data_IF_272413673816
#
_entry.id   IF_272413673816
#
_cell.length_a   1.000
_cell.length_b   1.000
_cell.length_c   1.000
_cell.angle_alpha   90.00
_cell.angle_beta   90.00
_cell.angle_gamma   90.00
#
_symmetry.space_group_name_H-M   'P 1'
#
loop_
_entity.id
_entity.type
_entity.pdbx_description
1 polymer ?
#
# COMPACT_ATOMS: atom_id res chain seq x y z
N UNK A 1 12.61 -22.73 6.94
CA UNK A 1 12.15 -23.58 5.93
C UNK A 1 11.78 -22.84 5.09
N UNK A 2 12.35 -23.12 3.52
CA UNK A 2 11.50 -22.55 2.38
C UNK A 2 10.61 -22.59 2.22
N UNK A 3 9.86 -21.44 0.95
CA UNK A 3 8.54 -21.79 0.71
C UNK A 3 8.33 -23.75 0.17
N UNK A 4 9.30 -23.95 -0.69
CA UNK A 4 9.04 -25.28 -1.00
C UNK A 4 9.16 -26.27 0.21
N UNK A 5 9.74 -26.36 0.60
CA UNK A 5 9.68 -26.60 1.86
C UNK A 5 8.36 -26.99 2.71
N UNK A 6 7.64 -25.42 2.89
CA UNK A 6 6.38 -25.51 3.60
C UNK A 6 5.75 -26.42 2.52
N UNK A 7 5.49 -25.88 1.39
CA UNK A 7 4.29 -26.60 0.67
C UNK A 7 4.57 -28.16 0.05
N UNK A 8 5.87 -28.58 0.18
CA UNK A 8 6.03 -30.14 0.34
C UNK A 8 5.13 -30.56 1.76
N UNK A 9 5.77 -30.05 2.85
CA UNK A 9 5.13 -30.65 4.18
C UNK A 9 3.33 -30.53 4.04
N UNK A 10 2.57 -29.65 4.06
CA UNK A 10 1.43 -29.12 3.74
C UNK A 10 1.08 -30.07 2.52
N UNK A 11 1.44 -30.76 1.90
CA UNK A 11 0.82 -31.87 0.44
C UNK A 11 1.55 -33.04 1.23
N UNK A 12 2.39 -33.54 2.41
CA UNK A 12 2.80 -34.80 2.92
C UNK A 12 1.02 -35.00 3.73
N UNK A 13 0.74 -33.51 4.71
CA UNK A 13 -0.32 -33.78 5.58
C UNK A 13 -1.70 -33.67 4.85
N UNK A 14 -1.77 -33.23 3.56
CA UNK A 14 -3.08 -33.06 2.85
C UNK A 14 -3.28 -34.78 2.03
N UNK A 15 -2.13 -35.51 1.78
CA UNK A 15 -1.83 -36.76 1.76
C UNK A 15 -2.49 -37.94 2.66
N UNK A 16 -2.58 -37.51 3.91
CA UNK A 16 -2.64 -38.34 4.68
C UNK A 16 -4.19 -39.26 4.99
N UNK A 17 -4.13 -40.58 5.79
CA UNK A 17 -5.70 -40.56 5.56
C UNK A 17 -6.13 -39.86 7.46
N UNK A 18 -4.79 -39.36 7.97
CA UNK A 18 -5.39 -38.48 9.16
C UNK A 18 -6.16 -36.91 8.95
N UNK A 19 -5.71 -36.54 7.87
CA UNK A 19 -6.47 -35.06 7.29
C UNK A 19 -7.50 -35.43 6.78
N UNK A 20 -7.66 -36.31 5.80
CA UNK A 20 -9.14 -37.06 5.36
C UNK A 20 -10.03 -37.39 6.09
N UNK A 21 -9.54 -38.35 7.63
CA UNK A 21 -10.68 -38.16 8.12
C UNK A 21 -10.91 -37.14 9.15
N UNK A 22 -9.95 -35.89 9.45
CA UNK A 22 -10.73 -35.16 10.20
C UNK A 22 -11.10 -34.12 9.15
N UNK A 23 -11.10 -34.03 7.90
CA UNK A 23 -12.29 -33.44 7.01
C UNK A 23 -13.17 -33.88 6.60
N UNK A 24 -13.26 -35.61 6.56
CA UNK A 24 -14.72 -36.38 6.71
C UNK A 24 -15.86 -35.51 7.96
N UNK A 25 -14.99 -35.64 9.29
CA UNK A 25 -15.76 -35.44 10.25
C UNK A 25 -16.31 -33.88 10.63
N UNK A 26 -15.52 -32.77 9.85
CA UNK A 26 -15.45 -31.47 9.94
C UNK A 26 -17.20 -30.95 9.16
N UNK A 27 -17.90 -30.47 10.17
CA UNK A 27 -19.39 -29.72 9.45
C UNK A 27 -18.81 -28.73 8.31
N UNK A 28 -17.91 -28.14 8.16
CA UNK A 28 -17.66 -27.70 6.92
C UNK A 28 -16.87 -28.19 5.88
N UNK A 29 -16.34 -29.54 6.23
CA UNK A 29 -15.13 -30.14 4.92
C UNK A 29 -13.67 -29.54 4.89
N UNK A 30 -13.43 -29.12 6.61
CA UNK A 30 -12.09 -28.18 6.07
C UNK A 30 -11.09 -28.36 7.29
N UNK A 31 -10.07 -28.73 6.96
CA UNK A 31 -9.07 -29.01 7.82
C UNK A 31 -8.18 -27.74 8.30
N UNK A 32 -8.17 -27.32 9.57
CA UNK A 32 -7.32 -26.00 9.70
C UNK A 32 -5.85 -26.21 10.25
N UNK A 33 -5.68 -25.43 10.51
CA UNK A 33 -4.01 -25.24 11.17
C UNK A 33 -3.94 -25.47 12.68
N UNK A 34 -4.75 -25.33 13.62
CA UNK A 34 -5.03 -26.36 14.49
C UNK A 34 -4.40 -27.74 14.59
N UNK A 35 -5.35 -28.34 13.31
CA UNK A 35 -5.38 -29.93 13.11
C UNK A 35 -4.01 -30.52 13.01
N UNK A 36 -3.34 -29.29 11.70
CA UNK A 36 -1.93 -29.82 11.13
C UNK A 36 -1.42 -29.37 12.64
N UNK A 37 -1.29 -28.41 13.70
CA UNK A 37 -0.05 -28.44 14.47
C UNK A 37 -0.40 -30.02 15.47
N UNK A 38 -1.66 -30.37 15.63
CA UNK A 38 -1.79 -31.58 16.15
C UNK A 38 -1.31 -32.83 15.88
N UNK A 39 -1.96 -32.93 14.56
CA UNK A 39 -1.61 -34.08 14.03
C UNK A 39 -0.26 -34.44 13.50
N UNK A 40 0.56 -33.54 13.09
CA UNK A 40 1.66 -33.42 12.68
C UNK A 40 2.85 -32.75 12.87
N UNK A 41 2.51 -31.55 13.31
CA UNK A 41 4.12 -30.25 14.00
C UNK A 41 4.33 -31.08 15.75
N UNK A 42 3.20 -30.97 15.68
CA UNK A 42 3.55 -31.34 17.49
C UNK A 42 4.31 -32.85 17.25
N UNK A 43 3.93 -33.95 17.02
CA UNK A 43 4.32 -35.07 16.81
C UNK A 43 5.47 -35.59 15.52
N UNK A 44 6.14 -34.64 15.17
CA UNK A 44 6.88 -34.53 14.05
C UNK A 44 8.25 -34.27 15.16
N UNK A 45 7.81 -32.81 15.69
CA UNK A 45 9.23 -31.98 16.68
C UNK A 45 9.48 -32.65 17.70
N UNK A 46 8.09 -33.67 18.43
CA UNK A 46 8.53 -33.92 19.45
C UNK A 46 9.96 -34.67 20.37
N UNK A 47 10.00 -34.24 21.21
CA UNK A 47 11.59 -34.73 21.76
C UNK A 47 12.66 -34.04 21.24
N UNK A 48 12.87 -33.16 20.01
CA UNK A 48 14.10 -32.59 19.16
C UNK A 48 14.31 -31.38 19.73
N UNK A 49 13.09 -30.81 20.80
CA UNK A 49 13.67 -29.39 21.29
C UNK A 49 13.86 -28.31 19.94
N UNK A 50 13.70 -28.84 18.92
CA UNK A 50 13.47 -28.07 17.88
C UNK A 50 12.47 -28.17 16.91
N UNK A 51 11.66 -26.49 16.61
CA UNK A 51 10.53 -26.56 15.52
C UNK A 51 10.93 -27.40 14.53
N UNK A 52 9.58 -27.76 13.55
CA UNK A 52 9.96 -28.02 12.41
C UNK A 52 10.55 -27.66 11.52
N UNK A 53 10.08 -26.24 11.48
CA UNK A 53 11.26 -25.19 10.51
C UNK A 53 12.51 -25.51 11.07
N UNK A 54 13.14 -25.51 11.98
CA UNK A 54 14.36 -25.72 12.27
C UNK A 54 14.77 -27.52 11.72
N UNK A 55 14.28 -27.98 12.39
CA UNK A 55 14.52 -29.37 11.69
C UNK A 55 14.82 -29.75 9.98
N UNK A 56 13.50 -29.22 9.40
CA UNK A 56 13.93 -29.40 7.66
C UNK A 56 14.86 -28.80 7.14
N UNK A 57 15.56 -27.13 8.15
CA UNK A 57 16.70 -26.26 7.21
C UNK A 57 17.94 -27.03 7.92
N UNK A 58 18.46 -27.83 7.54
CA UNK A 58 20.17 -28.18 7.78
C UNK A 58 20.92 -27.36 7.13
N UNK A 59 20.68 -26.21 6.79
CA UNK A 59 21.60 -25.57 5.95
C UNK A 59 21.34 -24.05 5.53
N UNK A 60 19.81 -24.03 5.81
CA UNK A 60 19.38 -22.30 5.21
C UNK A 60 19.56 -21.27 6.95
N UNK A 61 20.93 -20.65 6.02
CA UNK A 61 21.14 -19.07 6.79
C UNK A 61 19.89 -18.38 7.60
N UNK A 62 20.25 -18.34 8.82
CA UNK A 62 19.77 -17.12 10.07
C UNK A 62 18.63 -16.77 10.31
N UNK A 63 17.80 -16.43 9.47
CA UNK A 63 16.85 -15.04 9.24
C UNK A 63 15.42 -15.47 7.82
N UNK A 64 14.37 -15.21 8.07
CA UNK A 64 13.28 -15.56 7.27
C UNK A 64 13.19 -14.46 6.45
N UNK A 65 13.31 -14.80 4.75
CA UNK A 65 12.95 -13.61 4.03
C UNK A 65 11.41 -13.29 3.80
N UNK A 66 10.90 -14.03 4.36
CA UNK A 66 9.28 -13.40 4.07
C UNK A 66 8.30 -13.97 5.10
N UNK A 67 7.90 -13.48 5.26
CA UNK A 67 6.56 -13.56 6.99
C UNK A 67 5.90 -13.89 6.37
N UNK A 68 5.07 -15.22 7.01
CA UNK A 68 3.01 -14.70 6.90
C UNK A 68 2.07 -14.87 7.60
N UNK A 69 1.83 -13.62 8.07
CA UNK A 69 0.76 -13.71 8.61
C UNK A 69 -0.75 -14.20 7.89
N UNK A 70 -1.19 -15.43 9.04
CA UNK A 70 -2.34 -16.16 8.83
C UNK A 70 -3.41 -16.29 10.41
N UNK A 71 -4.62 -16.62 9.80
CA UNK A 71 -5.18 -17.26 10.93
C UNK A 71 -4.72 -19.11 11.18
N UNK A 72 -4.77 -19.32 13.07
CA UNK A 72 -5.00 -20.67 12.68
C UNK A 72 -6.17 -21.75 12.31
N UNK A 73 -7.48 -20.96 12.35
CA UNK A 73 -8.67 -21.38 12.20
C UNK A 73 -9.24 -21.19 10.46
N UNK A 74 -8.20 -20.89 9.74
CA UNK A 74 -8.57 -21.02 8.46
C UNK A 74 -8.32 -22.20 7.63
N UNK A 75 -8.62 -22.82 6.26
CA UNK A 75 -8.57 -23.99 5.74
C UNK A 75 -7.21 -24.20 5.28
N UNK A 76 -6.61 -25.10 5.29
CA UNK A 76 -4.97 -25.21 5.29
C UNK A 76 -4.80 -25.40 3.94
N UNK A 77 -5.83 -26.32 3.07
CA UNK A 77 -6.26 -25.95 1.20
C UNK A 77 -6.00 -24.65 0.83
N UNK A 78 -7.54 -23.66 1.28
CA UNK A 78 -7.33 -22.59 0.78
C UNK A 78 -5.98 -21.25 1.40
N UNK A 79 -4.95 -22.00 2.05
CA UNK A 79 -3.87 -21.09 2.62
C UNK A 79 -3.01 -21.53 2.09
N UNK A 80 -2.63 -22.71 1.54
CA UNK A 80 -1.63 -23.07 0.59
C UNK A 80 -1.91 -22.66 -0.91
N UNK A 81 -3.48 -22.54 -1.55
CA UNK A 81 -3.50 -21.99 -2.27
C UNK A 81 -3.15 -20.19 -2.40
N UNK A 82 -3.39 -19.91 -1.71
CA UNK A 82 -3.26 -18.13 -1.52
C UNK A 82 -1.88 -17.80 -1.70
N UNK A 83 -0.92 -18.45 -0.49
CA UNK A 83 0.30 -18.80 -0.65
C UNK A 83 0.97 -19.12 -2.08
N UNK A 84 0.61 -20.30 -2.65
CA UNK A 84 1.09 -20.52 -3.75
C UNK A 84 0.64 -19.19 -5.26
N UNK A 85 -0.26 -18.67 -4.84
CA UNK A 85 -0.88 -17.61 -5.98
C UNK A 85 0.09 -16.68 -5.76
N UNK A 86 0.44 -16.17 -4.36
CA UNK A 86 1.68 -14.77 -4.18
C UNK A 86 2.51 -15.24 -4.60
N UNK A 87 3.28 -16.09 -4.13
CA UNK A 87 4.47 -16.85 -4.99
C UNK A 87 4.52 -16.79 -6.63
N UNK A 88 3.86 -17.37 -7.34
CA UNK A 88 3.55 -17.11 -8.53
C UNK A 88 3.66 -15.53 -8.75
N UNK A 89 2.45 -14.91 -8.01
CA UNK A 89 2.56 -13.38 -8.83
C UNK A 89 3.44 -12.65 -8.75
N UNK A 90 4.42 -13.13 -7.90
CA UNK A 90 5.09 -12.13 -6.92
C UNK A 90 6.51 -12.52 -7.45
N UNK A 91 7.05 -13.58 -8.39
CA UNK A 91 8.17 -14.69 -9.13
C UNK A 91 8.75 -15.08 -8.17
N UNK A 92 8.08 -15.07 -6.84
CA UNK A 92 9.79 -15.52 -6.13
C UNK A 92 9.72 -16.95 -5.77
N UNK A 93 11.45 -17.10 -5.67
CA UNK A 93 12.24 -18.62 -6.12
C UNK A 93 11.64 -19.18 -4.97
N UNK A 94 11.22 -20.62 -5.06
CA UNK A 94 10.83 -21.44 -3.81
C UNK A 94 11.45 -21.86 -2.70
N UNK A 95 13.06 -21.19 -3.22
CA UNK A 95 14.04 -21.38 -1.73
C UNK A 95 13.84 -20.53 -0.79
N UNK A 96 12.93 -19.45 -1.40
CA UNK A 96 12.80 -18.34 -0.22
C UNK A 96 12.51 -18.93 1.20
N UNK A 97 13.44 -18.38 2.10
CA UNK A 97 13.33 -19.02 3.70
C UNK A 97 11.95 -18.04 4.15
N UNK A 98 11.10 -18.99 4.77
CA UNK A 98 9.81 -18.20 5.16
C UNK A 98 10.06 -18.27 6.60
N UNK A 99 8.74 -17.83 7.32
CA UNK A 99 8.65 -17.65 8.66
C UNK A 99 6.69 -17.87 8.51
N UNK A 100 6.61 -18.89 9.31
CA UNK A 100 5.47 -19.01 9.58
C UNK A 100 5.31 -19.68 10.81
N UNK A 101 4.23 -18.94 11.91
CA UNK A 101 4.12 -19.24 13.05
C UNK A 101 3.84 -21.26 13.19
N UNK A 102 3.09 -21.51 12.84
CA UNK A 102 2.52 -23.08 13.43
C UNK A 102 4.09 -24.07 13.13
N UNK A 103 4.58 -23.38 11.97
CA UNK A 103 6.24 -24.69 12.03
C UNK A 103 7.33 -24.11 12.50
N UNK A 104 7.45 -22.28 12.74
CA UNK A 104 8.61 -21.81 13.20
C UNK A 104 8.83 -22.09 14.62
N UNK A 105 7.59 -22.21 15.41
CA UNK A 105 7.82 -21.95 16.86
C UNK A 105 7.74 -23.83 17.34
N UNK A 106 8.36 -23.70 18.46
CA UNK A 106 8.46 -25.31 19.04
C UNK A 106 7.14 -25.39 19.80
N UNK A 107 6.41 -26.17 19.38
CA UNK A 107 4.77 -26.49 19.22
C UNK A 107 4.34 -27.24 20.39
N UNK A 108 5.06 -28.45 20.82
CA UNK A 108 5.19 -30.30 21.87
C UNK A 108 4.85 -29.79 22.96
N UNK A 109 5.44 -28.67 24.05
CA UNK A 109 5.26 -28.12 25.10
C UNK A 109 5.76 -29.59 26.28
N UNK A 110 7.07 -30.34 25.22
CA UNK A 110 7.42 -31.61 26.16
C UNK A 110 8.57 -31.59 27.61
N UNK A 111 8.41 -30.77 27.28
CA UNK A 111 10.34 -30.27 27.96
C UNK A 111 11.42 -30.57 27.48
N UNK A 112 11.30 -31.08 26.13
CA UNK A 112 12.71 -31.10 25.45
C UNK A 112 13.41 -29.72 24.76
N UNK A 113 12.29 -29.04 24.70
CA UNK A 113 13.04 -27.63 23.82
C UNK A 113 12.22 -26.34 24.67
N UNK A 114 12.50 -25.17 24.37
CA UNK A 114 11.63 -24.07 25.03
C UNK A 114 9.92 -24.23 24.64
N UNK A 115 8.95 -23.53 26.29
CA UNK A 115 7.98 -23.70 26.36
C UNK A 115 7.84 -22.33 25.43
N UNK A 116 6.54 -22.40 25.11
CA UNK A 116 5.33 -21.49 23.91
C UNK A 116 5.50 -20.07 24.93
N UNK A 117 5.11 -20.11 26.25
CA UNK A 117 5.52 -19.12 26.58
C UNK A 117 7.05 -18.40 26.55
N UNK A 118 7.91 -19.00 27.07
CA UNK A 118 9.32 -18.43 26.66
C UNK A 118 9.46 -18.27 25.38
N UNK A 119 9.08 -18.79 24.67
CA UNK A 119 9.56 -18.43 22.88
C UNK A 119 8.49 -17.27 22.74
N UNK A 120 7.37 -16.74 23.45
CA UNK A 120 6.35 -15.56 22.98
C UNK A 120 6.98 -14.66 23.84
N UNK A 121 7.60 -14.71 25.24
CA UNK A 121 8.41 -13.28 25.61
C UNK A 121 9.54 -12.94 24.98
N UNK A 122 10.02 -13.63 23.95
CA UNK A 122 11.23 -13.19 23.31
C UNK A 122 10.63 -12.54 21.89
N UNK A 123 9.38 -12.04 21.96
CA UNK A 123 8.50 -11.55 20.96
C UNK A 123 9.10 -11.92 19.27
N UNK A 124 8.63 -13.55 19.32
CA UNK A 124 9.35 -13.77 17.98
C UNK A 124 8.69 -12.83 16.62
N UNK A 125 7.75 -12.70 16.64
CA UNK A 125 6.68 -11.92 15.42
C UNK A 125 7.59 -10.75 15.34
N UNK A 126 7.71 -9.47 16.73
CA UNK A 126 8.81 -8.36 16.18
C UNK A 126 9.79 -8.66 15.96
N UNK A 127 10.67 -9.82 16.27
CA UNK A 127 12.11 -10.32 15.80
C UNK A 127 12.07 -10.22 14.60
N UNK A 128 11.04 -11.02 14.08
CA UNK A 128 10.97 -11.47 12.61
C UNK A 128 10.13 -10.18 11.77
N UNK A 129 9.87 -9.36 11.81
CA UNK A 129 9.58 -8.32 11.10
C UNK A 129 10.25 -6.81 11.03
N UNK A 130 10.84 -6.88 12.35
CA UNK A 130 12.06 -5.99 12.44
C UNK A 130 13.42 -6.21 11.94
N UNK A 131 13.67 -7.38 11.64
CA UNK A 131 14.91 -8.33 10.73
C UNK A 131 14.94 -7.24 9.51
N UNK A 132 16.48 -6.79 8.97
CA UNK A 132 16.49 -6.59 7.59
C UNK A 132 16.23 -7.55 6.64
N UNK A 133 16.43 -8.77 7.03
CA UNK A 133 16.39 -9.56 5.72
C UNK A 133 14.62 -9.63 5.46
N UNK A 134 13.69 -8.98 5.92
CA UNK A 134 12.79 -9.39 5.34
C UNK A 134 12.15 -7.87 4.45
N UNK A 135 13.61 -6.84 4.49
CA UNK A 135 13.37 -5.35 3.49
C UNK A 135 13.93 -5.74 2.31
N UNK A 136 13.15 -5.20 0.95
CA UNK A 136 13.56 -5.42 -0.32
C UNK A 136 15.23 -5.01 -0.36
N UNK A 137 15.81 -4.02 0.28
CA UNK A 137 16.87 -4.05 0.35
C UNK A 137 17.81 -4.73 0.60
N UNK A 138 17.56 -6.01 1.31
CA UNK A 138 18.32 -7.05 1.41
C UNK A 138 18.36 -8.33 0.80
N UNK A 139 16.89 -7.95 -0.11
CA UNK A 139 16.28 -9.22 -0.95
C UNK A 139 15.14 -9.75 -0.25
N UNK A 140 14.73 -8.99 0.75
CA UNK A 140 13.64 -9.81 1.36
C UNK A 140 12.10 -9.23 0.63
N UNK A 141 11.22 -10.03 0.82
CA UNK A 141 9.84 -10.36 0.38
C UNK A 141 8.94 -9.39 0.85
N UNK A 142 9.38 -8.81 2.33
CA UNK A 142 8.30 -8.37 3.21
C UNK A 142 7.37 -9.71 4.23
N UNK A 143 5.99 -9.01 4.57
CA UNK A 143 5.02 -9.97 4.58
C UNK A 143 4.02 -9.83 4.02
N UNK A 144 3.29 -11.09 4.00
CA UNK A 144 1.96 -11.62 3.55
C UNK A 144 0.91 -11.98 4.04
N UNK A 145 -0.20 -11.11 3.77
CA UNK A 145 -1.11 -11.40 4.88
C UNK A 145 -1.97 -12.67 3.77
N UNK A 146 -2.55 -13.90 4.20
CA UNK A 146 -3.25 -14.27 4.03
C UNK A 146 -4.43 -14.55 4.25
N UNK A 147 -5.82 -14.30 2.93
CA UNK A 147 -7.38 -14.35 3.33
C UNK A 147 -7.94 -15.86 2.53
N UNK A 148 -8.82 -16.30 3.74
CA UNK A 148 -9.15 -17.42 3.67
C UNK A 148 -10.77 -17.31 3.87
N UNK A 149 -11.15 -18.35 3.58
CA UNK A 149 -13.42 -18.68 3.60
C UNK A 149 -13.52 -18.96 5.27
N UNK A 150 -12.65 -19.46 5.54
CA UNK A 150 -13.16 -20.07 7.34
C UNK A 150 -12.78 -19.19 8.47
N UNK A 151 -11.93 -18.72 8.10
CA UNK A 151 -11.68 -16.98 8.68
C UNK A 151 -11.12 -16.22 8.78
N UNK A 152 -11.60 -14.84 9.46
CA UNK A 152 -11.11 -13.77 9.52
C UNK A 152 -10.26 -13.27 9.79
N UNK A 153 -8.92 -13.01 9.30
CA UNK A 153 -7.33 -12.65 9.88
C UNK A 153 -7.22 -11.72 10.54
N UNK A 154 -8.40 -10.58 10.48
CA UNK A 154 -8.47 -9.40 11.46
C UNK A 154 -9.32 -9.40 12.44
N UNK A 155 -9.64 -10.72 13.06
CA UNK A 155 -10.32 -10.93 14.12
C UNK A 155 -9.34 -11.20 14.96
N UNK A 156 -8.52 -12.00 14.28
CA UNK A 156 -7.01 -12.16 15.46
C UNK A 156 -5.85 -11.38 15.61
N UNK A 157 -6.00 -10.64 17.57
CA UNK A 157 -5.83 -9.48 17.59
C UNK A 157 -3.81 -10.10 17.44
N UNK A 158 -3.36 -10.48 16.94
CA UNK A 158 -1.84 -11.04 16.77
C UNK A 158 -2.15 -10.50 15.63
N UNK A 159 -2.69 -10.87 14.33
CA UNK A 159 -2.49 -10.50 13.31
C UNK A 159 -2.53 -9.21 12.62
N UNK A 160 -3.41 -8.53 13.43
CA UNK A 160 -3.78 -6.98 13.44
C UNK A 160 -2.93 -6.57 13.89
N UNK A 161 -2.17 -6.98 15.12
CA UNK A 161 -0.93 -6.21 15.31
C UNK A 161 0.32 -6.78 14.71
N UNK A 162 0.12 -7.47 13.94
CA UNK A 162 1.37 -8.27 12.63
C UNK A 162 1.54 -6.82 11.87
N UNK A 163 0.39 -6.45 11.24
CA UNK A 163 0.51 -5.73 9.98
C UNK A 163 0.56 -4.55 10.68
N UNK A 164 0.24 -4.21 11.44
CA UNK A 164 0.58 -2.44 12.11
C UNK A 164 2.14 -2.61 12.31
N UNK A 165 2.70 -3.51 13.18
CA UNK A 165 4.29 -3.41 13.56
C UNK A 165 5.21 -3.18 12.22
N UNK A 166 4.38 -4.36 11.22
CA UNK A 166 5.69 -4.43 10.14
C UNK A 166 5.18 -3.40 9.08
N UNK A 167 4.29 -2.39 8.70
CA UNK A 167 3.77 -1.02 8.50
C UNK A 167 4.89 -0.41 9.09
N UNK A 168 5.12 0.11 10.42
CA UNK A 168 5.48 1.00 11.09
C UNK A 168 7.33 0.90 11.16
N UNK A 169 7.80 -0.74 11.06
CA UNK A 169 8.97 -1.19 11.03
C UNK A 169 9.40 -1.16 9.11
N UNK A 170 8.38 -0.66 8.24
CA UNK A 170 9.02 -0.05 7.05
C UNK A 170 9.26 -1.41 6.31
N UNK A 171 8.29 -2.35 6.72
CA UNK A 171 8.27 -3.57 5.51
C UNK A 171 7.08 -3.67 5.17
N UNK A 172 7.34 -4.17 3.43
CA UNK A 172 6.31 -3.84 2.75
C UNK A 172 5.37 -5.31 3.02
N UNK A 173 4.09 -4.99 2.89
CA UNK A 173 3.04 -5.44 3.35
C UNK A 173 1.96 -6.16 2.33
N UNK A 174 1.48 -6.94 1.65
CA UNK A 174 0.93 -7.40 1.10
C UNK A 174 -0.22 -8.03 0.81
N UNK A 175 -1.27 -8.61 0.54
CA UNK A 175 -2.58 -10.14 0.82
C UNK A 175 -2.29 -10.76 -0.40
N UNK A 176 -3.00 -12.00 -0.43
CA UNK A 176 -3.10 -13.02 -0.92
C UNK A 176 -4.52 -13.34 -0.85
N UNK A 177 -5.42 -14.20 -0.92
CA UNK A 177 -6.50 -14.18 -1.33
C UNK A 177 -6.90 -15.25 -1.65
N UNK A 178 -7.43 -16.70 -1.13
CA UNK A 178 -7.79 -17.69 -2.08
C UNK A 178 -9.06 -17.44 -3.23
N UNK A 179 -8.97 -18.81 -4.11
CA UNK A 179 -9.68 -18.10 -5.25
C UNK A 179 -11.37 -18.19 -4.76
N UNK A 180 -11.94 -18.82 -3.99
CA UNK A 180 -12.77 -18.95 -3.13
C UNK A 180 -13.28 -18.01 -2.38
N UNK A 181 -12.30 -17.15 -1.53
CA UNK A 181 -12.82 -16.21 -0.77
C UNK A 181 -12.77 -15.11 -2.22
N UNK A 182 -11.92 -14.69 -3.30
CA UNK A 182 -12.41 -13.64 -4.01
C UNK A 182 -13.79 -13.63 -4.87
N UNK A 183 -14.37 -15.02 -4.79
CA UNK A 183 -15.24 -15.49 -5.65
C UNK A 183 -16.18 -15.09 -4.67
N UNK A 184 -16.29 -15.43 -3.08
CA UNK A 184 -17.44 -15.28 -2.43
C UNK A 184 -17.38 -13.67 -2.24
N UNK A 185 -16.37 -12.91 -2.39
CA UNK A 185 -16.30 -11.41 -2.19
C UNK A 185 -16.48 -10.64 -3.74
N UNK A 186 -16.28 -11.31 -4.29
CA UNK A 186 -16.75 -11.00 -5.90
C UNK A 186 -18.61 -10.83 -5.55
N UNK A 187 -19.25 -12.19 -5.16
CA UNK A 187 -20.25 -12.26 -5.24
C UNK A 187 -21.10 -11.38 -4.33
N UNK A 188 -20.53 -11.16 -3.14
CA UNK A 188 -21.48 -9.95 -2.10
C UNK A 188 -21.79 -8.61 -2.43
N UNK A 189 -20.06 -8.64 -3.55
CA UNK A 189 -20.46 -7.03 -3.66
C UNK A 189 -20.85 -6.55 -4.85
N UNK A 190 -21.31 -7.70 -6.07
CA UNK A 190 -22.35 -7.61 -6.94
C UNK A 190 -23.67 -7.81 -6.74
N UNK A 191 -24.09 -8.82 -5.65
CA UNK A 191 -24.96 -8.52 -5.12
C UNK A 191 -25.64 -7.16 -4.19
N UNK A 192 -24.86 -6.81 -3.36
CA UNK A 192 -25.34 -5.25 -2.84
C UNK A 192 -25.38 -4.03 -4.14
N UNK A 193 -24.55 -4.25 -5.37
CA UNK A 193 -24.57 -3.49 -6.91
C UNK A 193 -25.47 -3.57 -7.33
N UNK A 194 -25.88 -4.86 -7.43
CA UNK A 194 -27.52 -5.14 -8.32
C UNK A 194 -28.77 -4.64 -7.71
N UNK A 195 -28.61 -4.42 -5.99
CA UNK A 195 -29.61 -4.08 -5.07
C UNK A 195 -29.56 -2.24 -5.35
N UNK A 196 -28.78 -1.93 -6.00
CA UNK A 196 -28.55 -0.51 -5.94
C UNK A 196 -27.43 0.42 -4.83
N UNK A 197 -26.80 -0.10 -4.09
CA UNK A 197 -26.12 -0.02 -3.06
C UNK A 197 -24.99 1.17 -3.22
N UNK A 198 -24.67 1.77 -2.67
CA UNK A 198 -23.45 3.25 -2.64
C UNK A 198 -22.20 2.00 -2.72
N UNK A 199 -21.14 3.16 -3.44
CA UNK A 199 -19.95 2.18 -3.21
C UNK A 199 -19.56 1.71 -1.86
N UNK A 200 -19.57 2.71 -0.79
CA UNK A 200 -19.46 2.48 0.46
C UNK A 200 -19.78 1.34 0.79
N UNK A 201 -21.13 1.14 0.78
CA UNK A 201 -21.55 -0.37 0.85
C UNK A 201 -21.21 -1.28 0.90
N UNK A 202 -20.72 -1.28 -0.98
CA UNK A 202 -19.98 -2.28 -1.46
C UNK A 202 -18.37 -2.45 -0.65
N UNK A 203 -17.81 -1.49 -0.42
CA UNK A 203 -16.24 -1.54 0.33
C UNK A 203 -16.98 -2.71 1.95
N UNK A 204 -17.69 -2.28 1.99
CA UNK A 204 -18.18 -3.13 3.72
C UNK A 204 -18.75 -4.48 2.85
N UNK A 205 -19.66 -4.56 2.27
CA UNK A 205 -19.72 -6.28 1.41
C UNK A 205 -18.44 -6.74 0.99
N UNK A 206 -17.56 -5.52 0.40
CA UNK A 206 -15.85 -6.44 0.20
C UNK A 206 -14.96 -6.72 1.45
N UNK A 207 -15.97 -6.25 2.69
CA UNK A 207 -15.58 -6.87 3.88
C UNK A 207 -14.24 -5.50 4.56
N UNK A 208 -14.06 -4.58 3.64
CA UNK A 208 -13.05 -3.38 3.78
C UNK A 208 -13.31 -2.83 5.28
N UNK A 209 -14.35 -2.71 5.59
CA UNK A 209 -14.48 -2.10 7.31
C UNK A 209 -14.10 -3.19 8.14
N UNK A 210 -13.75 -2.80 8.92
CA UNK A 210 -12.81 -3.90 10.63
C UNK A 210 -13.03 -2.87 11.88
N UNK A 211 -13.14 -3.99 13.07
CA UNK A 211 -13.91 -3.35 13.94
C UNK A 211 -12.15 -4.47 15.03
N UNK A 212 -11.34 -3.59 15.15
CA UNK A 212 -10.05 -4.59 15.49
C UNK A 212 -10.14 -4.37 17.15
N UNK A 213 -11.16 -3.62 17.72
CA UNK A 213 -11.25 -3.68 19.26
C UNK A 213 -11.96 -4.95 19.67
N UNK A 214 -12.73 -5.71 18.23
CA UNK A 214 -13.10 -7.13 18.28
C UNK A 214 -12.51 -7.97 18.34
N UNK A 215 -11.63 -7.95 17.65
CA UNK A 215 -10.58 -8.73 17.61
C UNK A 215 -9.71 -9.33 19.17
N UNK A 216 -9.43 -11.09 19.28
CA UNK A 216 -9.10 -11.91 20.04
C UNK A 216 -7.95 -12.83 19.60
N UNK A 217 -7.57 -13.24 21.35
CA UNK A 217 -6.24 -13.87 21.39
C UNK A 217 -6.91 -15.35 21.87
N UNK A 218 -6.06 -16.41 21.77
CA UNK A 218 -6.42 -17.69 22.07
C UNK A 218 -6.37 -17.86 23.27
N UNK A 219 -5.11 -17.10 23.79
CA UNK A 219 -4.64 -16.70 25.34
C UNK A 219 -4.96 -15.57 25.75
N UNK A 220 -5.45 -14.97 26.91
CA UNK A 220 -6.00 -14.15 27.51
C UNK A 220 -5.19 -13.28 28.07
N UNK A 221 -3.72 -13.61 28.39
CA UNK A 221 -2.97 -13.12 29.02
C UNK A 221 -2.16 -12.34 27.28
N UNK A 222 -1.82 -12.85 26.95
CA UNK A 222 -1.69 -12.48 25.33
C UNK A 222 -2.35 -11.15 24.89
N UNK A 223 -3.74 -11.16 25.26
CA UNK A 223 -4.97 -10.59 24.95
C UNK A 223 -4.35 -8.83 25.70
N UNK A 224 -4.70 -9.60 27.26
CA UNK A 224 -4.34 -8.20 27.64
C UNK A 224 -2.97 -7.20 27.28
N UNK A 225 -2.21 -8.44 27.19
CA UNK A 225 -0.25 -7.54 26.68
C UNK A 225 -0.86 -6.89 25.53
N UNK A 226 -1.27 -7.64 24.29
CA UNK A 226 -1.69 -6.72 22.93
C UNK A 226 -2.27 -5.49 22.93
N UNK A 227 -3.70 -5.79 24.06
CA UNK A 227 -4.60 -4.59 23.97
C UNK A 227 -3.74 -3.48 24.61
N UNK A 228 -2.75 -3.96 26.01
CA UNK A 228 -1.98 -2.47 26.34
C UNK A 228 -0.98 -1.73 25.41
N UNK A 229 -0.28 -2.60 24.64
CA UNK A 229 0.52 -2.08 23.56
C UNK A 229 -0.09 -1.40 22.40
N UNK A 230 -1.26 -1.83 21.94
CA UNK A 230 -1.90 -0.94 20.94
C UNK A 230 -2.41 0.07 21.38
N UNK A 231 -2.89 0.25 22.80
CA UNK A 231 -3.65 1.46 23.41
C UNK A 231 -2.39 2.45 23.75
N UNK A 232 -0.94 1.92 23.52
CA UNK A 232 0.09 3.30 24.10
C UNK A 232 0.51 3.36 22.56
N UNK A 233 0.02 3.57 21.44
CA UNK A 233 0.51 3.33 20.07
C UNK A 233 -0.40 5.15 19.71
N UNK A 234 0.14 5.81 19.10
CA UNK A 234 -0.57 6.89 18.36
C UNK A 234 -2.26 6.54 18.15
N UNK A 235 -3.14 6.69 18.41
CA UNK A 235 -4.73 6.65 17.69
C UNK A 235 -5.37 5.24 18.42
N UNK A 236 -4.34 4.56 18.97
CA UNK A 236 -5.19 3.40 19.71
C UNK A 236 -5.70 2.19 18.87
N UNK A 237 -6.69 1.99 19.13
CA UNK A 237 -7.72 0.70 18.15
C UNK A 237 -8.00 1.84 16.43
N UNK A 238 -8.57 3.06 16.75
CA UNK A 238 -9.39 3.45 15.81
C UNK A 238 -7.79 3.81 14.95
N UNK A 239 -6.42 4.08 15.18
CA UNK A 239 -5.06 4.26 14.40
C UNK A 239 -5.24 2.89 13.77
N UNK A 240 -5.13 1.98 14.29
CA UNK A 240 -5.65 0.66 13.79
C UNK A 240 -6.23 0.03 12.52
N UNK A 241 -7.34 0.35 12.89
CA UNK A 241 -8.73 0.40 12.31
C UNK A 241 -8.43 0.90 10.89
N UNK A 242 -7.70 2.45 11.13
CA UNK A 242 -7.60 3.08 9.60
C UNK A 242 -6.44 2.35 9.17
N UNK A 243 -5.61 1.84 9.79
CA UNK A 243 -4.27 1.10 9.15
C UNK A 243 -4.93 -0.45 8.42
N UNK A 244 -5.65 -1.12 8.82
CA UNK A 244 -6.00 -2.30 8.47
C UNK A 244 -6.96 -1.89 7.20
N UNK A 245 -8.37 -0.65 7.67
CA UNK A 245 -8.87 -0.52 6.37
C UNK A 245 -8.49 -0.01 5.14
N UNK A 246 -7.15 0.81 4.95
CA UNK A 246 -6.18 1.26 3.83
C UNK A 246 -5.84 -0.04 3.46
N UNK A 247 -4.63 -1.13 3.91
CA UNK A 247 -4.30 -2.52 3.42
C UNK A 247 -5.64 -2.84 2.57
N UNK A 248 -6.61 -3.32 3.85
CA UNK A 248 -7.95 -3.78 2.75
C UNK A 248 -8.31 -2.99 1.59
N UNK A 249 -8.14 -2.40 1.59
CA UNK A 249 -8.88 -1.55 0.20
C UNK A 249 -7.87 -1.68 -0.95
N UNK A 250 -6.13 -1.21 -0.16
CA UNK A 250 -5.35 -1.30 -1.21
C UNK A 250 -5.05 -2.76 -1.96
N UNK A 251 -5.50 -3.42 -1.17
CA UNK A 251 -5.57 -5.15 -1.85
C UNK A 251 -6.82 -5.98 -2.36
N UNK A 252 -7.80 -4.91 -2.67
CA UNK A 252 -8.71 -5.74 -3.17
C UNK A 252 -8.84 -6.03 -4.74
N UNK A 253 -9.17 -7.10 -4.93
CA UNK A 253 -8.84 -7.57 -6.11
C UNK A 253 -9.44 -6.78 -7.20
N UNK A 254 -8.57 -6.45 -8.61
CA UNK A 254 -8.94 -5.53 -9.41
C UNK A 254 -10.32 -5.50 -9.97
N UNK A 255 -11.32 -7.21 -10.39
CA UNK A 255 -12.29 -7.43 -10.39
C UNK A 255 -13.73 -6.67 -9.73
N UNK A 256 -13.24 -6.39 -8.54
CA UNK A 256 -13.92 -5.62 -7.42
C UNK A 256 -14.35 -3.92 -8.06
N UNK A 257 -12.80 -3.54 -8.12
CA UNK A 257 -12.72 -2.22 -8.92
C UNK A 257 -13.69 -2.37 -10.40
N UNK A 258 -13.15 -2.95 -11.04
CA UNK A 258 -14.44 -3.10 -12.41
C UNK A 258 -15.85 -3.32 -12.06
N UNK A 259 -16.32 -4.21 -11.37
CA UNK A 259 -17.68 -3.95 -10.83
C UNK A 259 -18.17 -2.80 -10.54
N UNK A 260 -17.48 -2.45 -9.49
CA UNK A 260 -18.07 -1.17 -8.72
C UNK A 260 -18.39 0.43 -10.18
N UNK A 261 -17.31 0.53 -10.53
CA UNK A 261 -16.81 1.21 -11.90
C UNK A 261 -17.89 1.27 -13.03
N UNK A 262 -18.36 -0.04 -13.12
CA UNK A 262 -19.17 -0.24 -15.06
C UNK A 262 -20.62 0.38 -13.82
N UNK A 263 -20.87 0.46 -12.56
CA UNK A 263 -22.55 0.97 -11.73
C UNK A 263 -22.36 2.49 -11.34
N UNK A 264 -21.21 3.14 -11.63
CA UNK A 264 -21.19 4.33 -11.27
C UNK A 264 -19.91 5.01 -9.92
N UNK A 265 -19.05 3.94 -9.68
CA UNK A 265 -18.21 4.45 -9.19
C UNK A 265 -16.96 5.42 -9.78
N UNK A 266 -17.15 6.50 -9.79
CA UNK A 266 -16.35 7.45 -10.57
C UNK A 266 -15.11 8.29 -10.20
N UNK A 267 -14.46 7.37 -8.78
CA UNK A 267 -13.05 7.86 -8.65
C UNK A 267 -12.40 6.54 -8.28
N UNK A 268 -11.38 6.46 -8.42
CA UNK A 268 -10.56 4.55 -8.07
C UNK A 268 -9.62 5.16 -6.54
N UNK A 269 -10.33 6.42 -5.77
CA UNK A 269 -9.64 6.44 -4.52
C UNK A 269 -9.30 5.01 -3.45
N UNK A 270 -8.30 4.83 -3.25
CA UNK A 270 -7.62 3.66 -2.47
C UNK A 270 -7.61 2.31 -3.40
N UNK A 271 -8.30 2.68 -4.62
CA UNK A 271 -7.71 1.29 -5.58
C UNK A 271 -6.07 0.92 -5.38
N UNK A 272 -6.10 -0.37 -5.56
CA UNK A 272 -4.77 -1.13 -5.96
C UNK A 272 -4.01 -0.48 -7.25
N UNK A 273 -2.51 -0.67 -6.95
CA UNK A 273 -1.42 -0.68 -8.31
C UNK A 273 -2.06 -0.72 -9.48
N UNK A 274 -2.52 -2.39 -9.59
CA UNK A 274 -2.99 -3.25 -10.71
C UNK A 274 -4.18 -2.58 -11.41
N UNK A 275 -5.42 -2.40 -10.34
CA UNK A 275 -6.75 -1.66 -10.59
C UNK A 275 -6.64 -0.14 -11.33
N UNK A 276 -5.78 0.30 -11.32
CA UNK A 276 -5.37 1.98 -11.36
C UNK A 276 -4.59 1.81 -12.84
N UNK A 277 -3.67 0.32 -12.90
CA UNK A 277 -3.20 -0.05 -13.97
C UNK A 277 -4.02 -0.94 -15.46
N UNK A 278 -5.07 -1.20 -15.24
CA UNK A 278 -5.88 -2.20 -15.85
C UNK A 278 -6.71 -1.20 -16.88
N UNK A 279 -6.64 -1.01 -17.99
CA UNK A 279 -6.87 -0.22 -19.04
C UNK A 279 -8.86 -0.35 -19.59
N UNK A 280 -8.99 -1.58 -19.20
CA UNK A 280 -10.69 -1.86 -18.92
C UNK A 280 -11.64 -1.05 -17.41
N UNK A 281 -10.68 -1.55 -16.43
CA UNK A 281 -11.26 -0.45 -15.12
C UNK A 281 -11.40 0.93 -15.52
N UNK A 282 -10.39 1.28 -16.10
CA UNK A 282 -10.02 2.83 -16.07
C UNK A 282 -11.16 3.31 -17.31
N UNK A 283 -11.37 2.98 -18.28
CA UNK A 283 -11.89 2.98 -19.39
C UNK A 283 -13.59 2.92 -18.66
N UNK A 284 -14.52 1.94 -18.09
CA UNK A 284 -15.05 1.76 -17.81
C UNK A 284 -15.53 2.99 -16.86
N UNK A 285 -14.40 3.55 -16.04
CA UNK A 285 -14.37 4.25 -14.78
C UNK A 285 -14.78 5.68 -15.94
N UNK A 286 -14.16 6.17 -16.90
CA UNK A 286 -14.29 7.29 -17.76
C UNK A 286 -15.87 7.49 -18.12
N UNK A 287 -16.30 6.30 -18.59
CA UNK A 287 -17.88 6.27 -19.29
C UNK A 287 -18.43 6.81 -18.52
N UNK A 288 -18.34 6.06 -17.01
CA UNK A 288 -19.39 6.58 -16.14
C UNK A 288 -20.04 8.28 -15.65
N UNK A 289 -18.98 9.27 -15.64
CA UNK A 289 -18.78 10.85 -15.41
C UNK A 289 -19.49 11.12 -16.31
N UNK A 290 -20.09 10.50 -17.73
CA UNK A 290 -20.65 11.04 -18.81
C UNK A 290 -19.59 11.69 -19.72
N UNK A 291 -18.54 11.37 -20.22
CA UNK A 291 -17.88 11.49 -21.40
C UNK A 291 -18.40 10.90 -22.53
N UNK A 292 -19.31 11.12 -22.87
CA UNK A 292 -20.41 11.15 -23.89
C UNK A 292 -19.42 10.96 -25.84
N UNK A 293 -17.63 10.70 -25.85
CA UNK A 293 -17.25 11.08 -26.34
C UNK A 293 -16.14 9.51 -26.76
N UNK A 294 -16.07 8.84 -26.49
CA UNK A 294 -14.76 7.59 -25.96
C UNK A 294 -15.22 6.52 -27.01
N UNK A 295 -16.68 6.39 -28.02
CA UNK A 295 -17.02 5.55 -28.87
C UNK A 295 -15.66 5.22 -29.99
N UNK A 296 -14.84 5.94 -30.21
CA UNK A 296 -13.68 5.38 -30.86
C UNK A 296 -12.37 4.91 -30.77
N UNK A 297 -11.88 5.06 -29.49
CA UNK A 297 -10.64 4.44 -29.01
C UNK A 297 -9.99 3.41 -29.74
N UNK A 298 -9.20 2.69 -30.46
CA UNK A 298 -9.14 1.46 -31.14
C UNK A 298 -8.16 0.76 -30.17
N UNK A 299 -7.19 1.87 -29.51
CA UNK A 299 -5.90 1.33 -28.79
C UNK A 299 -5.97 1.77 -27.07
N UNK A 300 -4.71 0.43 -26.84
CA UNK A 300 -5.17 0.80 -24.94
C UNK A 300 -3.87 2.23 -24.86
N UNK A 301 -3.16 2.84 -25.73
CA UNK A 301 -2.10 3.94 -25.27
C UNK A 301 -3.80 5.27 -25.53
N UNK A 302 -4.65 5.37 -26.81
CA UNK A 302 -5.24 6.15 -26.77
C UNK A 302 -6.21 6.79 -26.07
N UNK A 303 -6.72 5.42 -24.94
CA UNK A 303 -7.60 5.54 -23.94
C UNK A 303 -6.69 5.94 -22.67
N UNK A 304 -5.79 5.39 -22.48
CA UNK A 304 -4.80 6.06 -21.19
C UNK A 304 -4.53 8.10 -21.56
N UNK A 305 -4.18 8.23 -22.28
CA UNK A 305 -4.13 9.54 -22.98
C UNK A 305 -5.23 10.57 -22.50
N UNK A 306 -6.47 9.99 -22.99
CA UNK A 306 -7.97 10.72 -22.97
C UNK A 306 -8.33 10.97 -21.48
N UNK A 307 -7.99 9.46 -20.52
CA UNK A 307 -8.36 9.50 -19.70
C UNK A 307 -7.55 10.58 -18.87
N UNK A 308 -6.70 10.58 -19.07
CA UNK A 308 -5.35 11.10 -18.20
C UNK A 308 -5.74 13.18 -18.60
N UNK A 309 -6.55 13.57 -19.57
CA UNK A 309 -6.90 14.69 -20.62
C UNK A 309 -8.14 14.86 -19.62
N UNK A 310 -9.19 13.82 -19.00
CA UNK A 310 -10.50 14.22 -19.02
C UNK A 310 -10.78 14.84 -17.19
N UNK A 311 -9.28 14.06 -16.07
CA UNK A 311 -9.64 14.73 -14.80
C UNK A 311 -10.31 13.91 -13.99
N UNK A 312 -10.38 12.33 -14.42
CA UNK A 312 -10.96 11.36 -13.85
C UNK A 312 -10.95 10.59 -12.82
N UNK A 313 -9.44 10.62 -12.31
CA UNK A 313 -9.03 10.20 -10.71
C UNK A 313 -8.98 11.53 -9.92
N UNK A 314 -10.07 11.76 -9.62
CA UNK A 314 -10.46 12.75 -8.92
C UNK A 314 -10.31 12.36 -7.15
N UNK A 315 -8.76 12.76 -7.09
CA UNK A 315 -8.36 13.45 -5.75
C UNK A 315 -8.78 12.24 -4.65
N UNK A 316 -7.95 10.85 -4.42
CA UNK A 316 -6.65 11.16 -3.49
C UNK A 316 -6.00 9.75 -4.02
N UNK A 317 -4.40 10.07 -3.63
CA UNK A 317 -3.41 9.04 -3.80
C UNK A 317 -3.25 8.10 -4.84
N UNK A 318 -2.42 8.45 -5.13
CA UNK A 318 -1.03 7.55 -6.23
C UNK A 318 -0.04 8.22 -6.17
N UNK A 319 1.09 7.73 -4.90
CA UNK A 319 2.40 7.88 -5.91
C UNK A 319 2.25 6.54 -7.21
N UNK A 320 3.02 7.18 -7.90
CA UNK A 320 3.35 6.40 -9.24
C UNK A 320 4.45 5.31 -8.21
N UNK A 321 4.84 4.40 -8.56
CA UNK A 321 6.06 3.17 -8.93
C UNK A 321 7.12 3.88 -8.01
N UNK A 322 7.54 3.11 -7.01
CA UNK A 322 9.08 2.59 -6.07
C UNK A 322 9.05 1.53 -6.92
N UNK A 323 10.29 0.90 -7.59
CA UNK A 323 11.65 1.57 -8.05
C UNK A 323 11.81 2.74 -7.19
N UNK A 324 12.10 2.28 -5.87
CA UNK A 324 12.82 3.48 -4.79
C UNK A 324 12.79 4.83 -4.79
N UNK A 325 11.98 6.09 -4.04
CA UNK A 325 12.41 7.29 -3.45
C UNK A 325 11.07 7.79 -1.91
N UNK A 326 11.52 6.96 -0.77
CA UNK A 326 10.76 7.46 0.09
C UNK A 326 11.01 9.11 -0.30
N UNK A 327 10.01 9.79 -0.27
CA UNK A 327 9.34 11.38 -0.12
C UNK A 327 9.24 11.44 1.43
N UNK A 328 10.28 11.42 2.52
CA UNK A 328 10.03 11.79 3.85
C UNK A 328 9.79 13.25 3.46
N UNK A 329 9.14 14.11 4.11
CA UNK A 329 8.86 15.83 4.61
C UNK A 329 10.29 16.23 3.97
N UNK A 330 10.00 16.80 2.28
CA UNK A 330 11.00 17.31 1.38
C UNK A 330 11.57 18.56 2.36
N UNK A 331 12.95 18.28 2.48
CA UNK A 331 13.63 19.14 3.24
C UNK A 331 14.73 20.54 2.21
N UNK A 332 14.92 19.77 1.14
CA UNK A 332 15.14 20.45 -0.36
C UNK A 332 14.90 19.82 -1.07
N UNK A 333 14.19 20.72 -2.54
CA UNK A 333 13.99 20.40 -3.82
C UNK A 333 15.08 21.37 -4.32
N UNK A 334 16.44 20.41 -5.35
CA UNK A 334 16.93 21.14 -5.87
C UNK A 334 16.54 21.31 -7.70
N UNK A 335 17.16 21.84 -8.26
CA UNK A 335 17.09 21.41 -9.96
C UNK A 335 17.14 20.02 -10.00
N UNK A 336 17.60 19.33 -10.03
CA UNK A 336 17.80 17.97 -9.75
C UNK A 336 16.27 16.44 -9.42
N UNK A 337 16.04 17.54 -8.84
CA UNK A 337 14.75 16.89 -7.96
C UNK A 337 13.62 17.44 -9.48
N UNK A 338 13.43 18.44 -9.51
CA UNK A 338 12.79 18.79 -11.26
C UNK A 338 12.87 17.63 -12.02
N UNK A 339 14.03 17.43 -12.63
CA UNK A 339 14.25 16.16 -13.69
C UNK A 339 13.93 15.37 -13.42
N UNK A 340 14.18 14.18 -12.09
CA UNK A 340 13.40 13.31 -11.62
C UNK A 340 11.89 12.71 -11.89
N UNK A 341 11.33 14.14 -11.35
CA UNK A 341 10.02 13.80 -11.37
C UNK A 341 9.00 15.19 -12.39
N UNK A 342 8.43 14.38 -13.34
CA UNK A 342 7.12 14.41 -13.96
C UNK A 342 6.88 15.53 -15.18
N UNK A 343 8.25 16.33 -15.44
CA UNK A 343 8.06 17.58 -15.83
C UNK A 343 8.81 17.59 -17.43
N UNK A 344 9.81 17.19 -17.44
CA UNK A 344 10.60 16.63 -18.63
C UNK A 344 11.38 15.43 -18.09
N UNK A 345 11.52 14.49 -19.46
CA UNK A 345 11.87 13.16 -19.73
C UNK A 345 13.22 12.99 -19.56
N UNK A 346 13.65 13.45 -18.07
CA UNK A 346 15.40 13.35 -18.14
C UNK A 346 15.85 12.86 -16.86
N UNK A 347 16.55 12.13 -16.67
CA UNK A 347 17.39 11.09 -15.74
C UNK A 347 18.06 11.82 -14.98
N UNK A 348 18.40 11.78 -13.80
CA UNK A 348 19.30 12.16 -12.34
C UNK A 348 20.94 11.40 -13.21
N UNK A 349 21.31 12.90 -12.84
CA UNK A 349 22.66 12.81 -13.29
C UNK A 349 23.73 13.27 -14.69
N UNK A 350 22.53 13.53 -15.95
CA UNK A 350 22.82 14.01 -16.83
C UNK A 350 23.13 15.29 -16.94
N UNK A 351 23.85 16.11 -16.21
CA UNK A 351 24.88 17.65 -16.34
C UNK A 351 24.32 18.56 -17.79
N UNK A 352 24.32 17.15 -18.62
CA UNK A 352 24.01 18.49 -20.18
C UNK A 352 22.12 18.73 -20.37
N UNK A 353 21.56 17.62 -20.28
CA UNK A 353 20.05 18.16 -19.75
C UNK A 353 19.25 19.22 -18.74
N UNK A 354 20.21 19.43 -17.74
CA UNK A 354 20.06 20.38 -16.62
C UNK A 354 20.44 21.93 -17.04
N UNK A 355 21.26 21.97 -17.94
CA UNK A 355 22.03 23.64 -18.69
C UNK A 355 20.86 23.64 -20.12
N UNK A 356 20.10 22.26 -20.66
CA UNK A 356 19.07 22.85 -21.54
C UNK A 356 17.87 23.21 -20.37
N UNK A 357 17.48 22.69 -20.05
CA UNK A 357 16.89 23.18 -18.74
C UNK A 357 16.96 24.61 -18.17
N UNK A 358 17.91 25.03 -17.94
CA UNK A 358 18.49 26.80 -17.59
C UNK A 358 18.08 27.60 -19.00
N UNK A 359 18.41 27.32 -20.14
CA UNK A 359 17.92 27.35 -21.46
C UNK A 359 16.85 27.60 -21.62
N UNK A 360 15.62 26.87 -21.22
CA UNK A 360 13.99 27.15 -21.48
C UNK A 360 13.52 28.26 -20.89
N UNK A 361 12.60 28.94 -22.08
CA UNK A 361 12.03 29.73 -22.09
C UNK A 361 10.51 29.64 -21.67
N UNK A 362 10.18 28.67 -21.59
CA UNK A 362 8.91 28.21 -21.52
C UNK A 362 8.77 26.90 -20.66
N UNK A 363 8.05 26.82 -19.19
CA UNK A 363 7.88 25.97 -18.15
C UNK A 363 6.10 25.58 -17.55
N UNK A 364 6.18 24.70 -17.70
CA UNK A 364 4.91 24.35 -17.10
C UNK A 364 4.86 23.06 -15.96
N UNK A 365 4.28 23.85 -14.68
CA UNK A 365 4.32 22.98 -13.63
C UNK A 365 3.41 22.62 -13.37
N UNK A 366 2.75 21.07 -12.94
CA UNK A 366 1.15 20.87 -11.91
C UNK A 366 2.00 20.06 -10.68
N UNK A 367 1.60 20.54 -9.51
CA UNK A 367 1.89 20.45 -8.46
C UNK A 367 0.48 20.22 -7.62
N UNK A 368 -0.25 20.33 -8.24
CA UNK A 368 -2.10 19.71 -7.60
C UNK A 368 -1.74 18.64 -6.61
N UNK A 369 -2.33 18.43 -5.61
CA UNK A 369 -2.48 17.11 -4.54
C UNK A 369 -1.26 16.70 -4.55
N UNK A 370 -0.05 17.39 -4.08
CA UNK A 370 1.47 16.64 -3.76
C UNK A 370 1.33 17.05 -2.49
N UNK A 371 0.65 17.51 -1.67
CA UNK A 371 1.69 17.56 -0.29
C UNK A 371 2.85 18.05 0.18
N UNK A 372 3.04 19.11 -0.45
CA UNK A 372 4.25 20.25 -0.37
C UNK A 372 4.49 20.35 0.71
N UNK A 373 3.51 20.70 1.80
CA UNK A 373 3.89 22.31 2.86
C UNK A 373 4.34 23.04 2.58
N UNK A 374 4.66 24.11 3.24
CA UNK A 374 5.93 25.35 3.32
C UNK A 374 6.81 24.81 2.86
N UNK A 375 7.33 23.61 2.62
CA UNK A 375 8.94 23.28 2.84
C UNK A 375 8.93 22.79 1.55
N UNK A 376 8.28 22.10 0.87
CA UNK A 376 7.37 21.81 -0.63
C UNK A 376 7.50 22.77 -1.23
N UNK A 377 6.98 23.85 -0.76
CA UNK A 377 6.75 25.39 -1.66
C UNK A 377 8.47 26.36 -1.77
N UNK A 378 8.98 25.80 -0.33
CA UNK A 378 10.32 26.50 -0.96
C UNK A 378 11.17 25.84 -1.40
N UNK A 379 11.08 24.37 -1.59
CA UNK A 379 11.56 23.96 -2.33
C UNK A 379 11.04 23.72 -3.76
N UNK A 380 10.00 23.80 -4.31
CA UNK A 380 9.51 24.72 -5.48
C UNK A 380 10.39 25.71 -5.98
N UNK A 381 10.48 26.79 -5.25
CA UNK A 381 10.96 28.15 -5.19
C UNK A 381 12.45 28.15 -5.77
N UNK A 382 13.09 27.49 -5.11
CA UNK A 382 14.55 26.78 -5.01
C UNK A 382 14.74 26.46 -6.42
N UNK A 383 14.26 25.91 -6.82
CA UNK A 383 14.29 25.24 -8.15
C UNK A 383 14.24 26.12 -9.29
N UNK A 384 12.84 26.99 -9.19
CA UNK A 384 12.89 27.74 -10.51
C UNK A 384 13.17 29.08 -10.48
N UNK A 385 13.83 29.41 -9.15
CA UNK A 385 14.84 30.26 -9.03
C UNK A 385 16.18 30.28 -10.03
N UNK A 386 16.37 29.27 -9.98
CA UNK A 386 17.87 29.19 -10.85
C UNK A 386 17.34 29.08 -12.39
N UNK A 387 16.04 29.33 -12.70
CA UNK A 387 15.72 29.07 -14.33
C UNK A 387 15.51 30.63 -15.06
N UNK A 388 16.88 31.36 -15.21
CA UNK A 388 17.07 32.84 -15.37
C UNK A 388 16.26 33.56 -16.78
N UNK A 389 16.10 32.53 -17.36
CA UNK A 389 15.85 32.65 -19.24
C UNK A 389 14.29 32.30 -19.09
N UNK A 390 13.57 32.13 -18.57
CA UNK A 390 12.02 32.05 -18.52
C UNK A 390 11.18 32.95 -19.26
N UNK A 391 10.60 32.87 -19.96
CA UNK A 391 10.11 34.17 -20.32
C UNK A 391 8.27 33.89 -20.45
N UNK A 392 7.83 32.59 -19.91
CA UNK A 392 6.63 31.93 -19.51
C UNK A 392 6.36 30.88 -18.21
N UNK A 393 5.89 30.94 -17.56
CA UNK A 393 5.44 30.08 -16.40
C UNK A 393 4.08 29.43 -16.11
N UNK A 394 4.25 28.72 -16.02
CA UNK A 394 2.67 27.56 -15.88
C UNK A 394 2.99 27.46 -14.32
N UNK A 395 2.04 27.53 -13.18
CA UNK A 395 2.58 26.96 -12.28
C UNK A 395 1.20 26.67 -11.30
N UNK A 396 0.64 25.30 -11.51
CA UNK A 396 -0.40 25.02 -11.15
C UNK A 396 -0.32 24.37 -9.67
N UNK A 397 -0.36 25.04 -8.43
CA UNK A 397 -0.89 24.28 -6.75
C UNK A 397 -2.12 24.32 -6.40
N UNK A 398 -3.27 24.31 -7.35
CA UNK A 398 -4.94 24.54 -6.72
C UNK A 398 -4.69 23.11 -6.40
N UNK A 399 -5.16 23.00 -4.88
CA UNK A 399 -5.73 22.12 -4.42
C UNK A 399 -5.66 22.04 -2.70
N UNK A 400 -6.44 21.39 -2.29
CA UNK A 400 -6.95 21.51 -0.81
C UNK A 400 -5.94 21.20 0.11
N UNK A 401 -5.05 19.90 -0.63
CA UNK A 401 -3.81 18.80 0.42
C UNK A 401 -2.30 19.62 0.19
N UNK A 402 -2.15 20.53 -0.30
CA UNK A 402 -1.23 20.76 -0.97
C UNK A 402 -0.56 21.65 -0.34
N UNK A 403 -1.20 22.13 1.11
CA UNK A 403 -0.58 22.83 2.38
C UNK A 403 0.53 23.89 2.22
N UNK A 404 0.38 24.91 1.43
CA UNK A 404 1.63 25.56 1.62
C UNK A 404 1.88 26.43 2.60
N UNK A 405 0.66 26.90 3.10
CA UNK A 405 0.78 27.81 4.14
C UNK A 405 0.44 29.53 3.70
N UNK A 406 1.08 30.23 4.48
CA UNK A 406 1.38 31.38 4.07
C UNK A 406 3.04 31.89 3.47
N UNK A 407 3.63 30.63 4.32
CA UNK A 407 5.64 30.93 4.32
C UNK A 407 5.26 30.28 2.79
N UNK A 408 4.81 28.94 2.38
CA UNK A 408 5.52 28.53 0.99
C UNK A 408 5.08 28.96 -0.06
N UNK A 409 3.88 29.95 0.11
CA UNK A 409 3.20 30.80 -1.20
C UNK A 409 4.46 31.51 -1.30
N UNK A 410 4.63 32.63 0.06
CA UNK A 410 5.83 33.91 0.06
C UNK A 410 6.68 33.00 -0.71
N UNK A 411 7.19 32.17 -0.24
CA UNK A 411 8.17 31.85 -0.98
C UNK A 411 8.53 31.63 -2.60
N UNK A 412 7.18 30.69 -2.73
CA UNK A 412 6.75 30.70 -4.24
C UNK A 412 6.93 32.22 -4.98
N UNK A 413 6.30 33.13 -4.32
CA UNK A 413 6.83 34.48 -4.96
C UNK A 413 7.63 35.35 -5.25
N UNK A 414 8.29 34.70 -4.08
CA UNK A 414 9.94 35.75 -4.07
C UNK A 414 10.69 34.81 -5.07
N UNK A 415 10.42 33.35 -5.28
CA UNK A 415 10.97 33.23 -6.95
C UNK A 415 11.02 33.63 -8.10
N UNK A 416 9.52 33.45 -8.30
CA UNK A 416 8.59 34.46 -9.33
C UNK A 416 9.85 35.35 -9.63
N UNK A 417 9.80 36.33 -8.75
CA UNK A 417 9.53 37.64 -8.62
C UNK A 417 11.56 37.77 -8.90
N UNK A 418 12.50 36.67 -9.16
CA UNK A 418 14.17 37.03 -9.05
C UNK A 418 13.69 36.20 -11.70
N UNK A 419 12.61 36.09 -11.70
CA UNK A 419 12.65 35.80 -13.29
C UNK A 419 12.62 37.11 -14.08
N UNK A 420 14.15 37.71 -14.16
CA UNK A 420 13.44 38.97 -14.57
C UNK A 420 12.97 38.87 -16.52
N UNK A 421 13.17 38.20 -16.66
CA UNK A 421 12.73 37.54 -18.10
C UNK A 421 11.21 37.07 -18.71
N UNK A 422 10.52 36.83 -17.15
CA UNK A 422 9.09 36.58 -17.25
C UNK A 422 8.32 37.63 -17.21
N UNK A 423 7.20 37.17 -18.88
CA UNK A 423 6.51 38.10 -19.53
C UNK A 423 4.74 37.50 -19.27
N UNK A 424 4.40 36.09 -19.25
CA UNK A 424 3.59 35.57 -19.16
C UNK A 424 3.81 34.25 -17.49
N UNK A 425 3.15 34.35 -17.02
CA UNK A 425 2.51 33.92 -15.91
C UNK A 425 1.29 33.27 -15.49
N UNK A 426 1.17 32.30 -15.13
CA UNK A 426 0.04 31.38 -14.67
C UNK A 426 -0.01 30.87 -13.48
N UNK A 427 -0.51 31.30 -12.34
CA UNK A 427 -0.24 30.64 -10.87
C UNK A 427 -1.47 30.63 -10.46
N UNK A 428 -1.45 29.37 -9.82
CA UNK A 428 -3.16 28.97 -9.24
C UNK A 428 -2.46 28.38 -8.05
N UNK A 429 -2.82 29.18 -6.65
CA UNK A 429 -2.47 28.95 -5.32
C UNK A 429 -4.04 28.64 -4.46
N UNK A 430 -4.72 28.85 -5.24
CA UNK A 430 -6.56 28.55 -4.36
C UNK A 430 -6.06 27.12 -3.83
N UNK A 431 -6.97 27.12 -2.11
CA UNK A 431 -7.18 26.10 -1.73
C UNK A 431 -5.73 25.31 -0.60
N UNK A 432 -4.71 26.45 -0.64
CA UNK A 432 -3.50 26.19 0.03
C UNK A 432 -3.39 26.84 1.43
N UNK A 433 -4.08 26.87 2.27
CA UNK A 433 -4.86 27.49 3.70
C UNK A 433 -4.17 28.99 3.36
N UNK A 434 -4.44 29.69 2.64
CA UNK A 434 -4.07 31.35 2.79
C UNK A 434 -5.07 31.82 3.22
N UNK A 435 -4.84 32.28 4.68
CA UNK A 435 -5.85 33.49 4.99
C UNK A 435 -6.08 35.11 3.73
N UNK A 436 -7.41 35.54 4.29
CA UNK A 436 -6.86 36.80 3.32
C UNK A 436 -6.14 37.77 3.21
N UNK A 437 -5.66 37.98 4.40
CA UNK A 437 -3.82 38.60 4.18
C UNK A 437 -2.88 38.27 3.47
N UNK A 438 -2.71 36.86 3.29
CA UNK A 438 -1.62 36.02 2.90
C UNK A 438 -1.96 36.35 1.36
N UNK A 439 -3.07 35.90 1.23
CA UNK A 439 -3.90 36.37 -0.43
C UNK A 439 -3.76 37.74 -1.21
N UNK A 440 -3.79 38.68 -0.18
CA UNK A 440 -3.65 40.03 -0.39
C UNK A 440 -2.38 40.42 -0.67
N UNK A 441 -0.85 39.90 0.65
CA UNK A 441 0.45 40.12 0.12
C UNK A 441 1.08 39.39 -0.95
N UNK A 442 0.06 37.83 -1.74
CA UNK A 442 0.54 37.54 -3.07
C UNK A 442 0.01 38.10 -4.12
N UNK A 443 -1.11 38.74 -3.99
CA UNK A 443 -1.65 39.69 -5.65
C UNK A 443 -0.43 41.24 -5.37
N UNK A 444 -0.02 41.52 -4.16
CA UNK A 444 0.60 42.56 -4.10
C UNK A 444 2.13 41.96 -4.70
N UNK A 445 2.64 40.86 -4.16
CA UNK A 445 3.80 40.39 -4.71
C UNK A 445 3.83 40.09 -6.12
N UNK A 446 2.70 39.72 -6.76
CA UNK A 446 2.93 39.62 -8.32
C UNK A 446 2.82 40.78 -9.20
N UNK A 447 1.79 41.95 -8.42
CA UNK A 447 1.57 43.15 -8.63
C UNK A 447 2.70 44.22 -9.65
N UNK A 448 3.74 44.07 -8.35
CA UNK A 448 4.81 44.45 -8.97
C UNK A 448 5.70 44.14 -9.29
N UNK A 449 5.52 42.35 -9.70
CA UNK A 449 6.17 41.97 -11.48
C UNK A 449 4.94 42.71 -12.64
N UNK A 450 6.50 42.94 -13.66
CA UNK A 450 6.54 43.28 -15.39
C UNK A 450 6.10 42.52 -16.01
N UNK A 451 4.73 41.66 -15.60
CA UNK A 451 4.20 40.88 -16.61
C UNK A 451 3.20 41.28 -17.28
N UNK A 452 3.19 40.87 -18.69
CA UNK A 452 2.18 41.44 -19.84
C UNK A 452 1.25 40.33 -19.45
N UNK A 453 1.19 38.90 -19.32
CA UNK A 453 0.21 38.25 -19.32
C UNK A 453 0.31 37.29 -18.11
N UNK A 454 -1.41 37.99 -17.00
CA UNK A 454 -0.86 37.48 -15.91
C UNK A 454 -2.29 36.84 -15.96
N UNK A 455 -2.07 34.98 -15.39
CA UNK A 455 -3.42 34.77 -14.81
C UNK A 455 -3.27 34.35 -13.22
N UNK A 456 -3.54 34.66 -12.26
CA UNK A 456 -3.65 35.05 -11.00
C UNK A 456 -5.02 34.40 -10.28
N UNK A 457 -4.45 33.42 -9.68
CA UNK A 457 -6.13 32.65 -8.74
C UNK A 457 -5.23 32.25 -7.20
N UNK A 458 -6.02 32.77 -6.40
CA UNK A 458 -5.33 33.05 -4.92
C UNK A 458 -6.65 32.47 -3.78
#
# INVERSE_FOLDING_TARGET
>A
MTVRQWVDTVDVCMASREYELVKEQSREGTVNMHDINRLFVKPWSEGTGCSLAVLMSREVADNAQLMISHCWGEDVSETKESLQQHVARCELPETVPLWFCVFSNYQPEDRAGPTLEHQLALEPFSSVVENPSLKSAAGGHGMVALHTTSADLYSRLWCVHEVDRAVEADVAVTASMSQKYTDLMTGRVQEFMDMGASAEDCFRAAGVEVQCVKARCGSKDDEKKLVKLILQQKGGFNGLDRVVQNFRREQLPDIIFETLIGKGLTKLDGASKSARANAAVVLAACQAHGAGQLQHATTNQEVSERIRLAGFLGDHEGQPYDAELKWEVIKELDLEDLTLGHVCHIKAGDSAQLEQLRQNTTLSLDFRGKNLGDKGGKAVSQAIAQLKQLTTLRLDLYYKENHLGAEGAKAVCEAIAQLKQLTTLTLDLRHNFLGRKDQDAVREAIEQLKITNLSLKV
#
